data_IF_593258890702
#
_entry.id   IF_593258890702
#
_cell.length_a   1.000
_cell.length_b   1.000
_cell.length_c   1.000
_cell.angle_alpha   90.00
_cell.angle_beta   90.00
_cell.angle_gamma   90.00
#
_symmetry.space_group_name_H-M   'P 1'
#
loop_
_entity.id
_entity.type
_entity.pdbx_description
1 polymer ?
#
# COMPACT_ATOMS: atom_id res chain seq x y z
N UNK A 1 -24.54 -6.64 8.14
CA UNK A 1 -23.40 -6.45 7.74
C UNK A 1 -23.00 -6.00 6.79
N UNK A 2 -22.26 -5.40 6.90
CA UNK A 2 -21.79 -5.03 5.91
C UNK A 2 -21.60 -6.11 5.15
N UNK A 3 -21.42 -5.55 3.80
CA UNK A 3 -21.40 -6.34 3.16
C UNK A 3 -19.63 -6.35 2.45
N UNK A 4 -19.31 -6.67 3.22
CA UNK A 4 -17.72 -6.93 2.37
C UNK A 4 -18.03 -6.80 1.28
N UNK A 5 -16.67 -5.76 0.75
CA UNK A 5 -16.48 -5.84 -0.12
C UNK A 5 -15.55 -6.84 -0.99
N UNK A 6 -15.47 -7.10 -2.15
CA UNK A 6 -15.20 -8.06 -2.23
C UNK A 6 -13.94 -7.90 -1.98
N UNK A 7 -13.09 -9.38 -1.83
CA UNK A 7 -11.77 -9.34 -1.61
C UNK A 7 -11.02 -9.36 -2.59
N UNK A 8 -10.11 -8.54 -2.45
CA UNK A 8 -8.73 -8.57 -3.40
C UNK A 8 -8.05 -9.34 -3.67
N UNK A 9 -7.53 -10.05 -4.52
CA UNK A 9 -6.36 -10.81 -4.82
C UNK A 9 -5.28 -10.19 -4.21
N UNK A 10 -4.31 -10.99 -3.72
CA UNK A 10 -3.10 -10.81 -3.23
C UNK A 10 -2.68 -11.53 -3.30
N UNK A 11 -1.67 -11.83 -4.28
CA UNK A 11 -0.78 -12.96 -4.09
C UNK A 11 0.42 -12.84 -3.46
N UNK A 12 1.51 -11.82 -3.33
CA UNK A 12 2.44 -11.53 -3.17
C UNK A 12 2.44 -11.42 -1.55
N UNK A 13 3.44 -11.92 -0.52
CA UNK A 13 3.93 -11.57 0.43
C UNK A 13 5.15 -10.87 0.65
N UNK A 14 5.01 -9.55 0.86
CA UNK A 14 6.26 -8.47 1.58
C UNK A 14 7.34 -9.48 1.70
N UNK A 15 8.73 -9.51 1.73
CA UNK A 15 9.62 -10.46 2.63
C UNK A 15 10.27 -9.31 3.76
N UNK A 16 9.89 -7.68 3.37
CA UNK A 16 9.93 -7.13 4.76
C UNK A 16 8.84 -5.67 4.74
N UNK A 17 8.31 -5.63 6.07
CA UNK A 17 6.81 -4.92 6.35
C UNK A 17 7.10 -3.04 6.75
N UNK A 18 8.63 -2.89 6.52
CA UNK A 18 8.74 -1.89 7.46
C UNK A 18 9.67 -1.16 6.39
N UNK A 19 9.61 0.07 6.31
CA UNK A 19 10.97 0.69 5.35
C UNK A 19 11.59 1.73 6.08
N UNK A 20 12.43 2.35 6.37
CA UNK A 20 12.68 3.68 6.93
C UNK A 20 13.71 4.21 6.87
N UNK A 21 13.93 5.10 6.77
CA UNK A 21 14.92 6.05 6.34
C UNK A 21 16.86 6.00 7.22
N UNK A 22 17.66 5.58 6.90
CA UNK A 22 18.86 4.24 7.57
C UNK A 22 19.22 5.76 8.36
N UNK A 23 19.66 5.42 9.91
CA UNK A 23 20.40 6.09 10.11
C UNK A 23 19.07 7.12 11.49
N UNK A 24 17.56 7.06 11.33
CA UNK A 24 16.80 8.08 11.49
C UNK A 24 16.00 6.61 12.66
N UNK A 25 15.89 7.24 14.08
CA UNK A 25 15.24 6.32 15.09
C UNK A 25 14.12 6.55 14.52
N UNK A 26 13.63 4.83 15.23
CA UNK A 26 11.90 5.20 15.04
C UNK A 26 11.00 6.23 15.83
N UNK A 27 11.48 6.66 16.91
CA UNK A 27 10.51 7.84 17.32
C UNK A 27 10.39 9.20 16.66
N UNK A 28 11.47 9.17 15.81
CA UNK A 28 11.79 10.57 15.10
C UNK A 28 10.90 10.52 13.69
N UNK A 29 10.51 9.23 13.63
CA UNK A 29 9.48 9.27 12.15
C UNK A 29 8.62 9.36 11.88
N UNK A 30 7.68 9.75 10.99
CA UNK A 30 6.19 10.01 10.74
C UNK A 30 6.25 8.19 9.72
N UNK A 31 5.16 7.92 9.83
CA UNK A 31 5.08 6.46 9.09
C UNK A 31 3.76 6.43 8.51
N UNK A 32 4.18 5.58 7.14
CA UNK A 32 2.86 6.11 6.11
C UNK A 32 2.49 4.83 5.62
N UNK A 33 1.15 4.54 6.02
CA UNK A 33 0.72 3.04 5.78
C UNK A 33 0.33 2.62 4.39
N UNK A 34 1.17 1.65 4.24
CA UNK A 34 0.53 1.30 2.74
C UNK A 34 0.16 -0.62 2.91
N UNK A 35 -1.28 -0.04 2.31
CA UNK A 35 -2.01 -1.33 2.73
C UNK A 35 -1.44 -2.63 1.40
N UNK A 36 -1.92 -3.61 1.90
CA UNK A 36 -1.61 -5.06 1.38
C UNK A 36 -2.11 -4.51 -0.22
N UNK A 37 -3.19 -4.23 -0.32
CA UNK A 37 -4.04 -3.97 -1.80
C UNK A 37 -3.07 -2.80 -2.74
N UNK A 38 -2.39 -1.61 -2.01
CA UNK A 38 -1.41 -0.98 -2.84
C UNK A 38 0.01 -1.17 -2.87
N UNK A 39 0.09 -1.90 -2.30
CA UNK A 39 1.68 -2.55 -2.83
C UNK A 39 1.35 -4.02 -3.84
N UNK A 40 0.47 -4.56 -3.92
CA UNK A 40 0.36 -5.24 -4.86
C UNK A 40 -0.24 -4.75 -6.15
N UNK A 41 -1.23 -3.36 -6.01
CA UNK A 41 -1.50 -2.49 -7.34
C UNK A 41 0.71 -2.29 -7.73
N UNK A 42 1.50 -2.11 -7.00
CA UNK A 42 2.56 -1.71 -7.14
C UNK A 42 3.29 -2.54 -7.86
N UNK A 43 3.20 -3.77 -7.15
CA UNK A 43 4.02 -5.04 -7.90
C UNK A 43 3.73 -5.27 -9.05
N UNK A 44 2.16 -5.60 -9.44
CA UNK A 44 1.71 -5.72 -10.69
C UNK A 44 1.82 -4.64 -12.17
N UNK A 45 1.97 -3.60 -11.58
CA UNK A 45 2.03 -2.27 -12.52
C UNK A 45 3.37 -1.80 -12.43
N UNK A 46 3.93 -1.86 -11.22
CA UNK A 46 5.11 -0.76 -11.56
C UNK A 46 6.48 -1.58 -11.25
N UNK A 47 6.45 -3.01 -10.44
CA UNK A 47 7.41 -3.94 -10.71
C UNK A 47 7.54 -4.98 -12.00
N UNK A 48 6.13 -5.17 -12.32
CA UNK A 48 6.27 -6.66 -13.44
C UNK A 48 5.39 -5.81 -14.32
N UNK A 49 5.03 -4.55 -14.85
CA UNK A 49 5.16 -3.82 -16.01
C UNK A 49 3.97 -3.98 -16.15
N UNK A 50 2.72 -4.91 -15.96
CA UNK A 50 1.45 -5.50 -16.61
C UNK A 50 0.88 -4.03 -16.44
N UNK A 51 0.07 -3.84 -17.74
CA UNK A 51 -0.81 -3.26 -18.31
C UNK A 51 -2.28 -3.20 -17.46
N UNK A 52 -2.76 -1.95 -16.88
CA UNK A 52 -3.78 -1.90 -16.12
C UNK A 52 -5.41 -3.31 -16.30
N UNK A 53 -5.56 -3.22 -17.58
CA UNK A 53 -6.56 -4.52 -17.51
C UNK A 53 -5.38 -5.99 -17.21
N UNK A 54 -4.90 -5.98 -17.53
CA UNK A 54 -4.19 -7.24 -16.83
C UNK A 54 -4.19 -7.42 -15.32
N UNK A 55 -3.31 -6.00 -14.70
CA UNK A 55 -3.07 -6.29 -13.70
C UNK A 55 -5.05 -6.23 -12.80
N UNK A 56 -5.58 -5.32 -13.20
CA UNK A 56 -6.93 -5.48 -12.25
C UNK A 56 -7.40 -6.74 -12.25
N UNK A 57 -7.65 -7.35 -13.66
CA UNK A 57 -8.09 -8.91 -13.63
C UNK A 57 -7.53 -9.68 -12.83
N UNK A 58 -6.01 -9.61 -12.55
CA UNK A 58 -4.94 -10.68 -11.36
C UNK A 58 -5.67 -10.29 -10.20
N UNK A 59 -6.18 -8.99 -9.76
CA UNK A 59 -6.23 -8.44 -8.76
C UNK A 59 -8.21 -9.11 -8.17
N UNK A 60 -8.55 -9.19 -9.40
CA UNK A 60 -9.84 -9.22 -8.83
C UNK A 60 -11.14 -7.86 -8.90
N UNK A 61 -10.43 -7.24 -9.45
CA UNK A 61 -11.42 -6.19 -9.73
C UNK A 61 -11.18 -4.92 -10.66
N UNK A 62 -12.03 -4.15 -10.64
CA UNK A 62 -12.32 -3.28 -11.77
C UNK A 62 -11.53 -2.62 -12.26
N UNK A 63 -11.26 -2.18 -13.52
CA UNK A 63 -9.82 -1.19 -13.81
C UNK A 63 -9.69 0.19 -12.88
N UNK A 64 -10.79 0.80 -12.95
CA UNK A 64 -10.96 2.07 -12.41
C UNK A 64 -10.81 1.98 -10.77
N UNK A 65 -11.44 0.36 -10.09
CA UNK A 65 -10.93 0.21 -8.45
C UNK A 65 -9.26 0.32 -8.73
N UNK A 66 -8.94 -0.08 -9.79
CA UNK A 66 -7.22 -0.95 -9.63
C UNK A 66 -6.66 0.60 -9.83
N UNK A 67 -7.39 1.98 -10.80
CA UNK A 67 -6.26 2.93 -11.45
C UNK A 67 -6.32 3.55 -9.57
N UNK A 68 -7.49 3.34 -8.79
CA UNK A 68 -7.34 4.44 -7.82
C UNK A 68 -6.34 3.59 -7.02
N UNK A 69 -6.04 2.39 -6.93
CA UNK A 69 -5.64 1.81 -5.49
C UNK A 69 -3.66 2.16 -5.91
N UNK A 70 -3.81 2.02 -6.97
CA UNK A 70 -2.75 2.53 -7.82
C UNK A 70 -2.06 3.39 -7.78
N UNK A 71 -3.43 4.74 -7.56
CA UNK A 71 -2.74 5.67 -7.16
C UNK A 71 -2.42 5.89 -6.58
N UNK A 72 -3.01 5.37 -4.95
CA UNK A 72 -3.36 5.85 -3.84
C UNK A 72 -1.51 5.10 -3.11
N UNK A 73 -1.44 3.75 -3.68
CA UNK A 73 0.01 3.33 -3.49
C UNK A 73 1.02 4.24 -4.09
N UNK A 74 0.90 5.31 -5.09
CA UNK A 74 1.92 5.43 -5.29
C UNK A 74 2.34 7.27 -5.17
N UNK A 75 1.09 7.35 -4.53
CA UNK A 75 1.35 8.95 -3.76
C UNK A 75 1.93 8.09 -1.86
N UNK A 76 1.70 7.68 -1.56
CA UNK A 76 1.81 7.40 -0.12
C UNK A 76 3.16 6.81 -0.82
N UNK A 77 4.32 5.84 -1.41
CA UNK A 77 5.34 6.03 -1.66
C UNK A 77 6.14 7.23 -1.77
N UNK A 78 5.47 8.28 -3.41
CA UNK A 78 6.07 9.11 -3.07
C UNK A 78 6.56 10.01 -2.08
N UNK A 79 5.41 10.36 -1.12
CA UNK A 79 5.27 10.94 0.13
C UNK A 79 6.22 10.29 1.02
N UNK A 80 6.54 9.50 0.96
CA UNK A 80 7.49 8.87 1.93
C UNK A 80 8.73 9.18 1.75
N UNK A 81 9.20 9.22 0.63
CA UNK A 81 10.59 9.19 -0.12
C UNK A 81 11.16 10.82 -0.58
N UNK A 82 9.94 11.68 -0.28
CA UNK A 82 10.01 12.96 -0.45
C UNK A 82 10.02 13.40 0.58
N UNK A 83 9.36 13.19 1.59
CA UNK A 83 9.64 13.89 3.04
C UNK A 83 10.38 12.97 3.91
N UNK A 84 11.07 12.32 3.62
CA UNK A 84 11.74 11.17 4.96
C UNK A 84 10.86 10.40 5.59
N UNK A 85 9.51 10.02 5.51
CA UNK A 85 8.87 9.16 6.31
C UNK A 85 9.01 7.62 6.42
N UNK A 86 8.72 6.57 7.03
CA UNK A 86 8.83 5.34 7.25
C UNK A 86 7.46 5.03 6.36
N UNK A 87 7.30 4.15 5.88
CA UNK A 87 6.74 3.07 5.37
C UNK A 87 6.22 1.82 6.06
N UNK A 88 5.44 1.20 6.27
CA UNK A 88 4.34 0.27 7.10
C UNK A 88 3.52 -0.53 6.30
N UNK A 89 4.09 -1.60 5.90
CA UNK A 89 3.03 -2.48 4.88
C UNK A 89 2.44 -3.69 5.53
N UNK A 90 0.95 -3.03 5.24
CA UNK A 90 0.21 -4.34 6.00
C UNK A 90 0.22 -5.79 5.62
N UNK A 91 0.40 -6.76 6.36
CA UNK A 91 -0.13 -7.70 6.18
C UNK A 91 -1.11 -8.09 5.37
N UNK A 92 -0.84 -9.24 4.05
CA UNK A 92 -2.40 -9.26 3.68
C UNK A 92 -3.19 -9.67 4.33
N UNK A 93 -2.74 -10.75 5.34
CA UNK A 93 -4.27 -11.66 5.89
C UNK A 93 -4.74 -10.59 6.77
N UNK A 94 -4.50 -9.13 7.46
CA UNK A 94 -4.40 -8.71 8.23
C UNK A 94 -5.66 -7.78 7.65
N UNK A 95 -6.61 -7.84 8.88
CA UNK A 95 -7.51 -6.87 8.75
C UNK A 95 -7.33 -5.22 8.06
N UNK A 96 -7.82 -4.41 7.25
CA UNK A 96 -7.37 -2.88 7.27
C UNK A 96 -7.35 -2.54 8.25
N UNK A 97 -6.11 -1.52 8.24
CA UNK A 97 -5.67 -0.98 9.44
C UNK A 97 -6.99 0.34 9.42
N UNK A 98 -6.77 0.76 10.62
CA UNK A 98 -7.42 1.64 11.20
C UNK A 98 -7.46 2.95 10.68
N UNK A 99 -7.82 3.87 10.65
CA UNK A 99 -7.24 5.16 10.07
C UNK A 99 -6.62 5.42 11.88
N UNK A 100 -5.31 5.62 11.40
CA UNK A 100 -4.97 6.40 12.56
C UNK A 100 -4.55 7.41 13.13
N UNK A 101 -5.09 8.31 13.65
CA UNK A 101 -4.93 9.51 13.31
C UNK A 101 -3.92 9.72 14.11
N UNK A 102 -2.71 9.15 14.22
CA UNK A 102 -1.67 9.57 14.84
C UNK A 102 -1.57 10.62 14.50
N UNK A 103 -0.99 11.22 14.94
CA UNK A 103 -0.73 12.70 15.52
C UNK A 103 0.15 12.64 14.36
N UNK A 104 -0.48 13.54 13.64
CA UNK A 104 0.35 13.73 12.76
C UNK A 104 1.56 14.51 13.08
N UNK A 105 1.76 14.85 12.89
CA UNK A 105 2.85 14.71 13.69
C UNK A 105 3.37 15.82 12.46
N UNK A 106 3.11 15.98 12.25
CA UNK A 106 3.74 16.35 11.89
C UNK A 106 4.16 16.79 11.29
#
# INVERSE_FOLDING_TARGET
MARPTCPRRIAHRAPSTYFKPAGIPLYELSEIDLAADELESLRLADEQGLYRVEAARKMGVSRQTFDRILRRARQSVARALVNGHALRIAHPAAPAPRRRTKKPVQ
#
